data_IF_617539455495
#
_entry.id   IF_617539455495
#
_cell.length_a   1.000
_cell.length_b   1.000
_cell.length_c   1.000
_cell.angle_alpha   90.00
_cell.angle_beta   90.00
_cell.angle_gamma   90.00
#
_symmetry.space_group_name_H-M   'P 1'
#
loop_
_entity.id
_entity.type
_entity.pdbx_description
1 polymer ?
#
# COMPACT_ATOMS: atom_id res chain seq x y z
N UNK A 1 -5.35 -23.05 -23.67
CA UNK A 1 -4.94 -21.96 -24.16
C UNK A 1 -3.84 -21.23 -22.84
N UNK A 2 -4.36 -21.56 -21.53
CA UNK A 2 -3.70 -20.81 -20.50
C UNK A 2 -2.70 -21.54 -20.00
N UNK A 3 -2.46 -22.71 -20.64
CA UNK A 3 -1.58 -23.57 -19.71
C UNK A 3 0.05 -22.55 -20.17
N UNK A 4 0.37 -22.22 -21.25
CA UNK A 4 1.26 -21.22 -21.59
C UNK A 4 1.82 -20.27 -21.67
N UNK A 5 0.40 -19.59 -20.46
CA UNK A 5 0.05 -17.87 -20.71
C UNK A 5 0.63 -17.62 -18.74
N UNK A 6 1.16 -16.42 -18.49
CA UNK A 6 1.34 -16.04 -17.31
C UNK A 6 0.37 -14.69 -17.03
N UNK A 7 -0.29 -14.42 -15.84
CA UNK A 7 -1.78 -13.66 -15.33
C UNK A 7 -0.71 -12.83 -14.50
N UNK A 8 -0.31 -11.27 -15.27
CA UNK A 8 -0.59 -10.23 -14.55
C UNK A 8 -0.95 -9.40 -14.04
N UNK A 9 -1.38 -8.68 -13.00
CA UNK A 9 -2.05 -8.07 -12.36
C UNK A 9 -1.70 -6.40 -12.34
N UNK A 10 -2.00 -5.15 -13.15
CA UNK A 10 -1.62 -3.78 -12.78
C UNK A 10 -2.52 -3.03 -12.07
N UNK A 11 -1.70 -2.73 -11.33
CA UNK A 11 -2.58 -1.67 -10.21
C UNK A 11 -2.34 -0.19 -10.17
N UNK A 12 -3.03 0.34 -10.25
CA UNK A 12 -2.60 2.59 -9.76
C UNK A 12 -3.11 2.52 -8.72
N UNK A 13 -2.99 4.06 -8.00
CA UNK A 13 -3.49 4.11 -6.71
C UNK A 13 -3.34 6.18 -7.23
N UNK A 14 -3.98 6.70 -6.84
CA UNK A 14 -3.46 8.27 -7.41
C UNK A 14 -3.79 8.54 -5.92
N UNK A 15 -3.63 10.15 -5.68
CA UNK A 15 -3.50 10.30 -4.07
C UNK A 15 -4.61 10.53 -3.62
N UNK A 16 -5.83 10.34 -3.87
CA UNK A 16 -6.44 10.73 -3.43
C UNK A 16 -7.55 8.89 -3.12
N UNK A 17 -7.21 7.95 -3.93
CA UNK A 17 -7.52 6.64 -3.83
C UNK A 17 -6.02 6.43 -2.58
N UNK A 18 -4.86 6.85 -2.33
CA UNK A 18 -3.92 6.43 -1.35
C UNK A 18 -4.46 7.26 0.12
N UNK A 19 -5.29 8.31 -0.20
CA UNK A 19 -6.18 8.93 1.20
C UNK A 19 -6.91 8.31 2.09
N UNK A 20 -7.81 7.73 0.87
CA UNK A 20 -9.18 6.46 1.34
C UNK A 20 -8.29 5.69 2.08
N UNK A 21 -7.59 4.67 1.41
CA UNK A 21 -7.00 3.59 2.28
C UNK A 21 -6.04 3.34 2.91
N UNK A 22 -5.23 4.61 2.79
CA UNK A 22 -3.83 4.67 3.25
C UNK A 22 -3.76 4.23 4.87
N UNK A 23 -4.12 4.97 5.13
CA UNK A 23 -4.33 4.52 7.27
C UNK A 23 -4.84 3.55 7.30
N UNK A 24 -5.84 2.79 6.78
CA UNK A 24 -5.96 1.21 6.63
C UNK A 24 -4.79 0.13 6.63
N UNK A 25 -3.99 0.36 5.32
CA UNK A 25 -2.85 -0.02 5.32
C UNK A 25 -2.14 -0.25 6.44
N UNK A 26 -1.64 1.35 6.43
CA UNK A 26 -0.40 1.70 8.29
C UNK A 26 -0.80 0.87 9.37
N UNK A 27 -2.40 0.76 9.52
CA UNK A 27 -2.89 -0.05 10.84
C UNK A 27 -2.55 -1.56 10.29
N UNK A 28 -2.56 -2.02 9.43
CA UNK A 28 -2.21 -3.69 9.28
C UNK A 28 -1.05 -3.47 9.35
N UNK A 29 -0.13 -2.89 8.42
CA UNK A 29 0.91 -3.56 8.23
C UNK A 29 1.67 -3.03 10.16
N UNK A 30 1.31 -2.15 11.29
CA UNK A 30 1.78 -2.29 12.07
C UNK A 30 1.90 -3.62 13.12
N UNK A 31 0.00 -4.33 12.97
CA UNK A 31 -0.17 -5.23 13.89
C UNK A 31 0.26 -6.12 13.20
N UNK A 32 0.85 -6.42 12.07
CA UNK A 32 1.59 -7.83 11.29
C UNK A 32 3.15 -7.09 11.65
N UNK A 33 3.55 -6.05 12.40
CA UNK A 33 5.32 -5.76 12.54
C UNK A 33 5.77 -5.52 11.44
N UNK A 34 5.42 -5.15 10.64
CA UNK A 34 5.82 -4.67 9.23
C UNK A 34 6.12 -3.30 9.34
N UNK A 35 7.24 -2.14 9.74
CA UNK A 35 7.36 -1.26 9.95
C UNK A 35 7.50 -0.23 8.96
N UNK A 36 8.51 -0.87 8.06
CA UNK A 36 8.81 -0.65 6.84
C UNK A 36 7.76 -0.29 5.82
N UNK A 37 6.64 -1.20 5.65
CA UNK A 37 5.87 -1.25 4.76
C UNK A 37 4.69 0.11 5.32
N UNK A 38 4.65 0.22 6.51
CA UNK A 38 3.67 1.33 7.46
C UNK A 38 4.33 2.59 7.41
N UNK A 39 5.93 2.42 7.20
CA UNK A 39 6.93 4.35 7.01
C UNK A 39 6.18 4.12 5.24
N UNK A 40 6.58 3.32 4.66
CA UNK A 40 6.21 3.77 3.16
C UNK A 40 4.94 4.51 2.36
N UNK A 41 3.97 3.57 3.68
CA UNK A 41 2.91 4.62 2.92
C UNK A 41 2.84 5.70 4.06
N UNK A 42 3.02 5.93 5.41
CA UNK A 42 2.74 7.49 5.65
C UNK A 42 3.30 8.17 5.18
N UNK A 43 5.20 8.40 4.80
CA UNK A 43 5.69 9.04 3.64
C UNK A 43 4.89 9.68 2.54
N UNK A 44 4.00 9.00 2.21
CA UNK A 44 3.27 9.10 0.85
C UNK A 44 1.85 10.04 0.95
N UNK A 45 1.70 9.93 2.29
CA UNK A 45 0.46 10.56 3.26
C UNK A 45 1.21 11.75 4.00
N UNK A 46 2.07 12.02 3.92
CA UNK A 46 2.92 13.23 4.62
C UNK A 46 2.40 13.20 6.41
N UNK A 47 2.25 11.61 6.77
CA UNK A 47 2.01 11.48 8.21
C UNK A 47 3.27 11.36 9.21
N UNK A 48 4.68 11.34 8.79
CA UNK A 48 5.61 10.39 9.36
C UNK A 48 6.23 11.26 10.15
N UNK A 49 6.40 12.44 9.87
CA UNK A 49 7.05 13.77 10.54
C UNK A 49 6.26 14.20 12.01
N UNK A 50 4.50 14.43 12.34
CA UNK A 50 4.29 14.40 13.48
C UNK A 50 4.26 14.06 15.11
#
# INVERSE_FOLDING_TARGET
VLDFMKRSSLIACDENSLRVIGGHAISLAEAEGLGAHALSVAIRLDVADD
#
